data_IF_820421339999
#
_entry.id   IF_820421339999
#
_cell.length_a   1.000
_cell.length_b   1.000
_cell.length_c   1.000
_cell.angle_alpha   90.00
_cell.angle_beta   90.00
_cell.angle_gamma   90.00
#
_symmetry.space_group_name_H-M   'P 1'
#
loop_
_entity.id
_entity.type
_entity.pdbx_description
1 polymer ?
#
# COMPACT_ATOMS: atom_id res chain seq x y z
N UNK A 1 -2.81 22.49 -9.16
CA UNK A 1 -3.90 21.41 -8.79
C UNK A 1 -3.59 20.51 -7.93
N UNK A 2 -4.55 20.05 -7.39
CA UNK A 2 -4.16 18.82 -6.14
C UNK A 2 -5.59 17.62 -7.39
N UNK A 3 -4.38 16.86 -8.45
CA UNK A 3 -5.03 15.88 -8.86
C UNK A 3 -5.36 15.15 -7.90
N UNK A 4 -6.58 14.93 -7.72
CA UNK A 4 -7.24 13.58 -6.64
C UNK A 4 -6.81 12.23 -7.98
N UNK A 5 -5.97 11.19 -7.26
CA UNK A 5 -6.01 10.03 -7.97
C UNK A 5 -7.43 9.80 -8.96
N UNK A 6 -7.70 8.64 -10.10
CA UNK A 6 -8.17 8.09 -10.66
C UNK A 6 -9.18 6.57 -10.14
N UNK A 7 -7.50 5.77 -9.19
CA UNK A 7 -7.47 4.96 -8.67
C UNK A 7 -6.47 4.60 -7.74
N UNK A 8 -6.76 3.89 -6.63
CA UNK A 8 -5.45 3.69 -5.83
C UNK A 8 -5.12 2.28 -5.92
N UNK A 9 -4.48 1.49 -6.06
CA UNK A 9 -3.98 0.31 -6.48
C UNK A 9 -3.09 0.13 -5.54
N UNK A 10 -3.34 -0.97 -4.83
CA UNK A 10 -2.77 -1.56 -3.44
C UNK A 10 -2.05 -3.04 -3.27
N UNK A 11 -1.13 -3.64 -3.41
CA UNK A 11 -0.58 -4.65 -3.24
C UNK A 11 -0.58 -5.78 -1.55
N UNK A 12 -1.21 -6.73 -1.72
CA UNK A 12 -1.49 -7.69 -0.58
C UNK A 12 -0.25 -8.52 -0.79
N UNK A 13 0.23 -8.76 0.94
CA UNK A 13 0.91 -9.69 0.70
C UNK A 13 2.25 -10.16 0.42
N UNK A 14 2.76 -8.57 0.24
CA UNK A 14 4.11 -8.46 -0.75
C UNK A 14 5.06 -8.73 -0.07
N UNK A 15 4.99 -9.44 1.38
CA UNK A 15 6.39 -9.52 2.15
C UNK A 15 6.59 -11.17 2.19
N UNK A 16 7.27 -11.80 2.31
CA UNK A 16 7.61 -13.36 2.34
C UNK A 16 7.40 -13.66 3.77
N UNK A 17 7.55 -13.08 4.37
CA UNK A 17 7.55 -13.08 6.01
C UNK A 17 6.38 -13.09 6.63
N UNK A 18 5.79 -12.07 5.99
CA UNK A 18 4.54 -11.47 6.31
C UNK A 18 3.29 -12.50 5.82
N UNK A 19 3.74 -12.83 5.20
CA UNK A 19 2.88 -14.38 4.31
C UNK A 19 2.67 -14.87 5.38
N UNK A 20 3.97 -15.60 5.96
CA UNK A 20 4.38 -17.05 6.91
C UNK A 20 3.89 -16.74 7.94
N UNK A 21 3.65 -15.68 8.37
CA UNK A 21 3.40 -15.23 9.85
C UNK A 21 1.65 -15.46 9.69
N UNK A 22 0.85 -14.90 8.69
CA UNK A 22 -0.41 -14.93 8.34
C UNK A 22 -0.93 -16.70 8.17
N UNK A 23 0.31 -17.50 8.05
CA UNK A 23 -0.17 -18.94 7.72
C UNK A 23 -0.33 -18.91 5.83
N UNK A 24 -0.17 -17.84 5.15
CA UNK A 24 -0.58 -17.49 3.95
C UNK A 24 0.55 -18.37 2.74
N UNK A 25 0.02 -18.76 2.03
CA UNK A 25 1.39 -19.28 0.81
C UNK A 25 1.83 -18.20 0.05
N UNK A 26 3.15 -18.18 -0.23
CA UNK A 26 3.97 -17.62 -1.16
C UNK A 26 2.98 -17.36 -2.40
N UNK A 27 2.58 -15.98 -3.18
CA UNK A 27 1.43 -15.68 -4.08
C UNK A 27 2.72 -16.16 -5.13
N UNK A 28 2.28 -16.92 -6.50
CA UNK A 28 2.62 -17.00 -7.50
C UNK A 28 2.53 -15.57 -8.69
N UNK A 29 1.84 -14.59 -8.02
CA UNK A 29 1.77 -13.25 -8.81
C UNK A 29 0.96 -12.71 -7.65
N UNK A 30 1.05 -11.15 -8.12
CA UNK A 30 1.33 -9.94 -7.04
C UNK A 30 -0.92 -9.93 -6.93
N UNK A 31 -0.98 -10.04 -5.60
CA UNK A 31 -2.15 -9.83 -4.81
C UNK A 31 -2.98 -8.66 -5.13
N UNK A 32 -3.84 -8.10 -6.03
CA UNK A 32 -3.89 -6.57 -6.22
C UNK A 32 -5.34 -6.52 -5.02
N UNK A 33 -5.64 -5.27 -4.76
CA UNK A 33 -6.89 -4.76 -4.18
C UNK A 33 -6.80 -3.38 -4.80
N UNK A 34 -8.36 -2.71 -4.40
CA UNK A 34 -8.17 -1.40 -4.84
C UNK A 34 -8.96 -0.64 -3.48
N UNK A 35 -8.56 0.40 -3.45
CA UNK A 35 -9.75 1.91 -2.10
C UNK A 35 -9.45 3.06 -3.46
N UNK A 36 -10.69 3.61 -3.27
CA UNK A 36 -11.28 4.34 -4.25
C UNK A 36 -11.03 5.90 -3.82
N UNK A 37 -10.68 6.70 -4.49
CA UNK A 37 -10.47 7.83 -4.10
C UNK A 37 -10.91 8.44 -2.87
N UNK A 38 -11.95 8.28 -2.44
CA UNK A 38 -13.12 8.50 -1.23
C UNK A 38 -11.67 8.23 0.12
N UNK A 39 -11.50 6.91 -0.06
CA UNK A 39 -10.64 6.48 0.81
C UNK A 39 -9.53 7.14 1.56
N UNK A 40 -9.00 8.04 0.36
CA UNK A 40 -7.96 9.05 0.97
C UNK A 40 -7.99 10.16 1.81
N UNK A 41 -6.63 10.55 2.72
CA UNK A 41 -6.66 10.92 3.69
C UNK A 41 -5.20 11.77 3.80
N UNK A 42 -4.79 13.00 4.59
CA UNK A 42 -4.02 13.36 4.73
C UNK A 42 -3.13 13.00 6.61
N UNK A 43 -1.93 12.58 6.35
CA UNK A 43 -1.41 12.60 7.94
C UNK A 43 -2.12 13.63 8.85
N UNK A 44 -1.89 14.92 8.18
CA UNK A 44 -2.12 16.30 9.24
C UNK A 44 -3.23 15.96 9.61
N UNK A 45 -4.36 15.81 9.14
CA UNK A 45 -6.32 15.26 8.82
C UNK A 45 -6.41 14.47 10.28
N UNK A 46 -5.40 13.73 10.72
CA UNK A 46 -5.43 12.67 11.81
C UNK A 46 -5.68 11.50 10.91
N UNK A 47 -5.84 10.36 12.11
CA UNK A 47 -6.81 9.35 11.59
C UNK A 47 -7.72 9.25 12.58
N UNK A 48 -9.09 8.51 11.96
CA UNK A 48 -10.30 8.31 12.61
C UNK A 48 -10.74 7.24 12.30
N UNK A 49 -11.77 6.68 12.10
CA UNK A 49 -12.28 5.03 12.44
C UNK A 49 -13.89 5.34 13.27
N UNK A 50 -14.69 4.65 12.99
CA UNK A 50 -15.42 4.19 14.04
C UNK A 50 -15.21 3.13 14.28
N UNK A 51 -15.32 2.74 16.29
CA UNK A 51 -15.01 2.22 17.09
C UNK A 51 -15.85 0.88 17.14
N UNK A 52 -17.02 1.36 16.85
CA UNK A 52 -17.96 0.15 16.48
C UNK A 52 -17.52 -1.35 15.23
N UNK A 53 -16.98 -0.42 14.62
CA UNK A 53 -16.20 -1.20 13.32
C UNK A 53 -15.07 -2.21 13.38
N UNK A 54 -14.78 -2.47 15.30
CA UNK A 54 -13.69 -3.24 15.36
C UNK A 54 -12.50 -2.91 15.47
N UNK A 55 -11.44 -3.36 15.38
CA UNK A 55 -10.11 -3.30 15.18
C UNK A 55 -9.60 -2.29 14.12
N UNK A 56 -8.96 -1.44 14.45
CA UNK A 56 -8.01 -0.68 13.01
C UNK A 56 -6.89 -1.05 12.92
N UNK A 57 -6.59 -1.69 12.23
CA UNK A 57 -4.57 -2.44 12.36
C UNK A 57 -4.16 -1.15 11.21
N UNK A 58 -3.01 -0.69 11.52
CA UNK A 58 -2.31 -0.17 10.37
C UNK A 58 -1.17 -0.67 9.78
N UNK A 59 -0.96 -0.71 8.35
CA UNK A 59 0.08 -1.25 7.93
C UNK A 59 0.76 0.19 7.02
N UNK A 60 2.08 0.28 7.47
CA UNK A 60 3.13 1.29 6.93
C UNK A 60 3.40 0.69 5.71
N UNK A 61 2.75 1.56 4.21
CA UNK A 61 3.54 1.27 3.06
C UNK A 61 3.94 2.42 1.98
N UNK A 62 5.54 1.58 1.26
CA UNK A 62 5.73 2.83 0.20
C UNK A 62 5.03 2.82 -0.60
N UNK A 63 4.64 4.18 -0.78
CA UNK A 63 3.53 4.52 -1.85
C UNK A 63 3.86 5.49 -3.12
N UNK A 64 3.49 5.14 -3.68
CA UNK A 64 3.82 5.75 -5.55
C UNK A 64 3.23 6.67 -5.82
N UNK A 65 3.37 7.38 -6.56
CA UNK A 65 2.34 8.91 -7.82
C UNK A 65 3.18 8.35 -8.96
N UNK A 66 1.92 7.97 -9.85
CA UNK A 66 2.52 7.78 -11.22
C UNK A 66 2.14 8.99 -11.97
N UNK A 67 2.91 9.50 -12.62
CA UNK A 67 2.67 10.86 -12.93
C UNK A 67 2.55 10.88 -15.25
N UNK A 68 2.68 9.68 -15.46
CA UNK A 68 2.72 8.81 -16.80
C UNK A 68 1.58 8.01 -16.89
N UNK A 69 0.85 8.68 -17.71
CA UNK A 69 0.13 7.47 -18.23
C UNK A 69 0.68 5.87 -18.96
N UNK A 70 0.26 4.85 -18.11
CA UNK A 70 0.53 3.74 -18.33
C UNK A 70 -0.41 3.13 -19.39
N UNK A 71 -0.03 2.41 -20.54
CA UNK A 71 -1.24 1.47 -21.10
C UNK A 71 -0.44 0.54 -21.55
N UNK A 72 -1.43 -1.02 -20.85
CA UNK A 72 -0.63 -2.13 -21.07
C UNK A 72 0.91 -2.22 -20.62
N UNK A 73 1.49 -1.52 -20.36
CA UNK A 73 2.99 -1.65 -20.36
C UNK A 73 3.58 -2.79 -19.26
N UNK A 74 3.79 -3.83 -20.58
CA UNK A 74 4.47 -4.68 -19.44
C UNK A 74 6.23 -4.88 -19.24
N UNK A 75 6.96 -3.78 -20.05
CA UNK A 75 8.55 -3.18 -19.13
C UNK A 75 8.45 -2.59 -17.93
N UNK A 76 9.47 -3.25 -17.23
CA UNK A 76 9.14 -2.84 -15.92
C UNK A 76 10.00 -1.74 -15.89
N UNK A 77 10.97 -1.60 -16.74
CA UNK A 77 11.79 0.00 -16.17
C UNK A 77 10.92 1.10 -16.84
N UNK A 78 9.90 0.65 -18.11
CA UNK A 78 9.22 2.02 -18.42
C UNK A 78 8.13 1.82 -17.66
N UNK A 79 7.87 1.07 -16.62
CA UNK A 79 6.39 1.27 -15.84
C UNK A 79 7.06 1.73 -14.59
N UNK A 80 8.24 1.57 -14.22
CA UNK A 80 9.49 2.49 -12.98
C UNK A 80 9.34 4.19 -13.27
N UNK A 81 9.63 4.17 -14.94
CA UNK A 81 9.89 5.80 -15.26
C UNK A 81 8.64 6.41 -14.62
N UNK A 82 7.35 5.84 -15.22
CA UNK A 82 6.22 6.44 -14.79
C UNK A 82 6.11 7.56 -13.16
N UNK A 83 6.92 6.93 -12.51
CA UNK A 83 6.85 7.20 -10.80
C UNK A 83 7.24 8.90 -11.00
N UNK A 84 6.45 9.99 -10.58
CA UNK A 84 6.75 10.87 -10.00
C UNK A 84 7.07 11.53 -8.90
N UNK A 85 6.47 10.23 -7.57
CA UNK A 85 7.17 10.90 -6.50
C UNK A 85 7.10 9.35 -5.54
N UNK A 86 7.28 9.95 -4.37
CA UNK A 86 7.05 8.45 -3.23
C UNK A 86 6.85 9.36 -1.83
N UNK A 87 5.82 8.41 -1.38
CA UNK A 87 5.42 8.74 0.04
C UNK A 87 5.34 7.34 0.99
N UNK A 88 5.13 7.95 2.12
CA UNK A 88 4.78 6.86 3.03
C UNK A 88 3.39 6.72 3.25
N UNK A 89 2.41 5.81 3.02
CA UNK A 89 1.16 5.48 3.25
C UNK A 89 0.79 4.77 4.61
N UNK A 90 -0.40 4.76 5.04
CA UNK A 90 -1.29 4.19 6.11
C UNK A 90 -2.20 3.41 5.13
N UNK A 91 -2.21 1.97 5.21
CA UNK A 91 -3.42 0.99 4.60
C UNK A 91 -3.98 0.75 6.07
N UNK A 92 -5.04 1.54 6.45
CA UNK A 92 -5.72 1.62 7.28
C UNK A 92 -7.00 0.09 7.06
N UNK A 93 -7.13 -0.77 8.04
CA UNK A 93 -7.50 -2.48 7.78
C UNK A 93 -8.59 -2.19 9.31
N UNK A 94 -9.74 -3.11 8.73
CA UNK A 94 -10.72 -2.92 10.10
C UNK A 94 -10.18 -4.77 9.89
N UNK A 95 -9.25 -5.35 10.90
CA UNK A 95 -8.33 -6.54 10.85
C UNK A 95 -9.83 -7.48 11.26
N UNK A 96 -10.54 -7.52 11.86
CA UNK A 96 -11.26 -8.93 11.91
C UNK A 96 -12.56 -8.76 10.70
N UNK A 97 -13.37 -7.56 10.42
CA UNK A 97 -13.72 -8.12 9.20
C UNK A 97 -13.16 -8.91 7.89
N UNK A 98 -11.55 -7.82 7.77
CA UNK A 98 -10.71 -8.96 6.51
C UNK A 98 -10.74 -9.98 6.84
N UNK A 99 -10.78 -10.52 7.71
CA UNK A 99 -10.01 -12.00 8.75
C UNK A 99 -12.01 -13.15 8.16
N UNK A 100 -12.51 -11.86 8.50
CA UNK A 100 -13.89 -13.24 8.05
C UNK A 100 -14.27 -13.14 6.73
N UNK A 101 -13.72 -11.78 5.89
CA UNK A 101 -13.71 -11.90 4.70
C UNK A 101 -13.41 -12.86 3.61
N UNK A 102 -12.11 -13.32 4.20
CA UNK A 102 -11.37 -13.94 3.71
C UNK A 102 -11.36 -15.42 3.92
N UNK A 103 -11.91 -15.95 5.06
CA UNK A 103 -12.66 -17.19 5.73
C UNK A 103 -13.89 -17.54 4.52
N UNK A 104 -14.81 -16.85 3.98
CA UNK A 104 -15.69 -16.48 3.33
C UNK A 104 -15.62 -16.79 1.81
N UNK A 105 -14.31 -16.05 1.19
CA UNK A 105 -14.26 -15.94 -0.20
C UNK A 105 -14.25 -14.91 -0.17
N UNK A 106 -14.43 -13.59 -0.10
CA UNK A 106 -15.70 -12.48 -0.54
C UNK A 106 -14.35 -11.33 -0.55
N UNK A 107 -14.57 -10.31 -1.03
CA UNK A 107 -13.89 -9.10 -1.38
C UNK A 107 -13.69 -8.11 -0.32
N UNK A 108 -12.38 -7.63 0.13
CA UNK A 108 -11.75 -7.21 0.92
C UNK A 108 -12.61 -5.54 1.07
N UNK A 109 -12.89 -5.24 0.16
CA UNK A 109 -13.37 -3.38 0.44
C UNK A 109 -13.99 -3.05 1.56
N UNK A 110 -15.12 -3.98 2.22
CA UNK A 110 -15.29 -3.66 3.20
C UNK A 110 -14.33 -2.99 4.42
N UNK A 111 -13.22 -4.26 4.02
CA UNK A 111 -12.40 -3.54 5.58
C UNK A 111 -11.33 -2.86 4.97
N UNK A 112 -10.88 -2.62 3.59
CA UNK A 112 -10.03 -1.81 3.20
C UNK A 112 -10.28 -0.46 2.56
N UNK A 113 -11.72 -0.40 1.99
CA UNK A 113 -11.86 0.72 1.58
C UNK A 113 -12.93 1.69 1.89
N UNK A 114 -13.46 2.10 3.40
CA UNK A 114 -13.83 2.78 3.87
C UNK A 114 -13.58 4.32 3.64
N UNK A 115 -14.08 5.49 3.96
CA UNK A 115 -13.19 6.85 3.91
C UNK A 115 -12.15 6.86 5.16
N UNK A 116 -10.73 7.65 4.71
CA UNK A 116 -10.28 7.63 5.44
C UNK A 116 -8.82 6.43 5.22
N UNK A 117 -9.61 5.49 4.70
CA UNK A 117 -8.50 4.29 5.36
C UNK A 117 -6.84 4.08 4.03
N UNK A 118 -6.63 5.17 3.65
CA UNK A 118 -5.76 5.53 2.64
C UNK A 118 -4.99 6.66 3.48
N UNK A 119 -4.12 6.76 4.64
CA UNK A 119 -3.67 7.62 4.87
C UNK A 119 -2.48 8.34 4.05
N UNK A 120 -2.07 9.42 3.86
CA UNK A 120 -0.81 9.75 3.01
C UNK A 120 -0.33 10.81 3.70
N UNK A 121 1.22 10.33 3.89
CA UNK A 121 2.88 11.39 3.97
C UNK A 121 2.51 12.61 3.08
N UNK A 122 3.37 13.04 3.41
CA UNK A 122 4.20 14.68 2.41
C UNK A 122 4.73 13.66 1.19
N UNK A 123 4.90 14.01 -0.27
CA UNK A 123 5.79 13.37 -0.93
C UNK A 123 6.30 14.07 -1.29
N UNK A 124 7.86 13.31 -1.85
CA UNK A 124 8.89 13.28 -1.96
C UNK A 124 9.19 13.02 -3.42
N UNK A 125 10.19 13.93 -3.93
CA UNK A 125 10.80 13.40 -5.49
C UNK A 125 11.17 12.52 -5.96
N UNK A 126 10.70 11.70 -6.64
CA UNK A 126 11.04 10.39 -6.85
C UNK A 126 12.76 9.99 -7.29
N UNK A 127 13.47 11.44 -7.71
CA UNK A 127 14.97 11.37 -7.96
C UNK A 127 15.68 11.69 -6.39
N UNK A 128 14.86 11.70 -5.66
CA UNK A 128 15.75 11.14 -4.01
C UNK A 128 15.71 9.95 -3.71
N UNK A 129 15.24 8.83 -4.53
CA UNK A 129 15.03 7.54 -4.21
C UNK A 129 16.13 7.08 -4.90
N UNK A 130 17.56 6.50 -4.61
CA UNK A 130 18.35 6.44 -5.38
C UNK A 130 18.77 4.96 -5.87
N UNK A 131 18.00 3.94 -4.96
CA UNK A 131 18.18 2.78 -5.05
C UNK A 131 16.81 2.41 -4.64
N UNK A 132 15.87 1.36 -5.44
CA UNK A 132 14.33 1.03 -5.11
C UNK A 132 14.61 -0.14 -4.49
N UNK A 133 15.45 -1.10 -4.96
CA UNK A 133 16.07 -2.02 -3.91
C UNK A 133 16.16 -2.32 -2.58
N UNK A 134 16.42 -0.90 -2.15
CA UNK A 134 16.99 -1.05 -0.82
C UNK A 134 16.11 0.48 -0.09
N UNK A 135 14.93 0.79 -0.44
CA UNK A 135 14.35 1.45 0.75
C UNK A 135 14.06 1.41 1.86
N UNK A 136 14.28 2.06 2.57
CA UNK A 136 13.89 1.51 4.34
C UNK A 136 13.39 2.51 4.76
N UNK A 137 12.28 2.00 5.53
CA UNK A 137 11.09 2.86 6.27
C UNK A 137 10.64 2.24 7.44
N UNK A 138 10.54 2.79 8.38
CA UNK A 138 9.94 2.72 10.04
C UNK A 138 8.58 3.21 10.33
N UNK A 139 7.84 2.83 11.26
CA UNK A 139 6.43 3.17 11.42
C UNK A 139 6.87 3.06 13.34
N UNK A 140 6.71 4.34 14.06
CA UNK A 140 6.48 4.33 15.62
C UNK A 140 4.99 5.14 15.58
N UNK A 141 4.68 4.92 16.43
CA UNK A 141 3.69 4.99 17.07
C UNK A 141 3.55 5.28 18.99
N UNK A 142 3.74 6.56 19.26
CA UNK A 142 3.86 6.90 20.42
C UNK A 142 5.17 6.39 20.80
N UNK A 143 5.69 6.71 20.17
CA UNK A 143 7.41 6.29 20.60
C UNK A 143 7.74 5.12 20.24
N UNK A 144 7.07 3.96 19.99
CA UNK A 144 7.10 2.51 20.31
C UNK A 144 7.97 2.54 18.70
N UNK A 145 7.89 1.30 17.87
CA UNK A 145 8.29 1.15 16.78
C UNK A 145 7.81 -0.52 16.37
N UNK A 146 6.94 -0.24 15.45
CA UNK A 146 5.51 -0.80 15.41
C UNK A 146 5.84 -1.63 13.90
N UNK A 147 6.85 -1.16 12.97
CA UNK A 147 6.57 -1.96 11.74
C UNK A 147 8.42 -1.17 11.04
N UNK A 148 8.99 -1.97 10.60
CA UNK A 148 10.16 -1.89 9.68
C UNK A 148 9.99 -2.32 8.04
N UNK A 149 10.26 -1.73 7.38
CA UNK A 149 10.00 -2.06 6.34
C UNK A 149 11.25 -1.40 5.25
N UNK A 150 11.47 -2.75 4.27
CA UNK A 150 12.75 -3.13 3.97
C UNK A 150 12.52 -3.48 2.16
N UNK A 151 12.50 -2.72 0.95
CA UNK A 151 11.99 -3.04 -0.30
C UNK A 151 12.65 -4.35 -0.46
N UNK A 152 13.82 -4.82 -0.43
CA UNK A 152 14.72 -5.79 -0.73
C UNK A 152 14.09 -7.24 0.08
N UNK A 153 13.26 -7.17 0.76
CA UNK A 153 12.18 -8.40 1.16
C UNK A 153 11.13 -8.84 0.42
N UNK A 154 11.16 -7.74 -0.82
CA UNK A 154 9.41 -7.57 -1.37
C UNK A 154 9.79 -8.97 -2.19
N UNK A 155 8.39 -10.05 -2.52
CA UNK A 155 8.64 -10.95 -3.25
C UNK A 155 8.87 -10.53 -4.57
N UNK A 156 8.04 -9.45 -5.27
CA UNK A 156 8.04 -9.02 -6.69
C UNK A 156 8.74 -7.46 -6.31
N UNK A 157 9.65 -7.06 -6.84
CA UNK A 157 10.04 -6.23 -7.04
C UNK A 157 9.09 -4.84 -7.79
N UNK A 158 9.30 -3.64 -7.41
CA UNK A 158 8.81 -2.57 -7.35
C UNK A 158 8.33 -2.49 -9.25
N UNK A 159 9.24 -2.18 -9.89
CA UNK A 159 9.01 -2.77 -11.42
C UNK A 159 8.39 -3.40 -11.96
N UNK A 160 8.71 -4.79 -11.24
CA UNK A 160 7.74 -6.20 -11.97
C UNK A 160 6.13 -5.65 -11.59
N UNK A 161 6.11 -5.39 -9.66
CA UNK A 161 4.87 -4.98 -9.63
C UNK A 161 4.09 -3.74 -10.52
N UNK A 162 4.52 -2.61 -10.85
CA UNK A 162 4.08 -2.10 -12.02
C UNK A 162 3.88 -1.93 -13.08
N UNK A 163 4.57 -3.12 -13.92
CA UNK A 163 4.80 -3.93 -15.39
C UNK A 163 3.30 -5.02 -14.97
N UNK A 164 2.85 -5.51 -13.80
CA UNK A 164 1.88 -5.63 -13.60
C UNK A 164 0.47 -5.36 -13.24
N UNK A 165 0.38 -4.41 -13.01
CA UNK A 165 -0.61 -3.10 -12.82
C UNK A 165 -1.49 -2.62 -14.03
#
# INVERSE_FOLDING_TARGET
MSTRPSKIVCVGRSYADHAEELGNAIPDYPVLFMKPPSSLSSLEKGISWNPAWGNCHHECELTLRIDKTLTAETNPAKALAAVGAVTLGLDLTLRDLQDDLKKKGQPWERAKAFDGSCVLADWVDVAEVKDWKHVHYTLHVNDELRQIGDTALLIFDIATLLADI
#
